data_IF_565555828310
#
_entry.id   IF_565555828310
#
_cell.length_a   1.000
_cell.length_b   1.000
_cell.length_c   1.000
_cell.angle_alpha   90.00
_cell.angle_beta   90.00
_cell.angle_gamma   90.00
#
_symmetry.space_group_name_H-M   'P 1'
#
loop_
_entity.id
_entity.type
_entity.pdbx_description
1 polymer ?
#
# COMPACT_ATOMS: atom_id res chain seq x y z
N UNK A 1 4.07 -7.64 -9.18
CA UNK A 1 3.77 -6.34 -9.55
C UNK A 1 4.66 -5.25 -9.91
N UNK A 2 5.79 -5.31 -9.46
CA UNK A 2 6.17 -4.41 -10.55
C UNK A 2 7.88 -4.94 -10.97
N UNK A 3 8.32 -3.78 -12.23
CA UNK A 3 10.02 -4.57 -12.39
C UNK A 3 10.33 -3.12 -12.72
N UNK A 4 10.99 -2.94 -11.76
CA UNK A 4 12.14 -1.56 -12.19
C UNK A 4 13.82 -2.32 -11.49
N UNK A 5 14.66 -1.05 -12.09
CA UNK A 5 15.67 -1.36 -11.87
C UNK A 5 15.97 -0.68 -10.48
N UNK A 6 15.52 0.35 -10.01
CA UNK A 6 15.53 0.36 -8.38
C UNK A 6 14.53 0.50 -8.03
N UNK A 7 14.08 0.61 -6.10
CA UNK A 7 13.27 0.33 -5.20
C UNK A 7 12.60 1.33 -4.92
N UNK A 8 13.20 2.80 -5.65
CA UNK A 8 13.13 4.06 -5.32
C UNK A 8 12.08 4.43 -6.58
N UNK A 9 11.61 3.81 -7.21
CA UNK A 9 11.33 4.37 -9.24
C UNK A 9 9.55 4.32 -8.44
N UNK A 10 8.87 4.79 -7.20
CA UNK A 10 8.11 4.90 -6.64
C UNK A 10 6.72 4.90 -7.77
N UNK A 11 6.77 6.24 -7.91
CA UNK A 11 5.97 7.05 -8.73
C UNK A 11 6.54 7.27 -9.63
N UNK A 12 5.66 8.09 -11.28
CA UNK A 12 6.40 8.67 -12.22
C UNK A 12 7.77 9.78 -12.06
N UNK A 13 7.13 10.85 -10.74
CA UNK A 13 8.40 11.47 -10.70
C UNK A 13 9.57 10.80 -10.83
N UNK A 14 9.60 10.16 -9.79
CA UNK A 14 11.13 9.41 -8.87
C UNK A 14 11.71 8.23 -10.17
N UNK A 15 10.75 7.50 -11.16
CA UNK A 15 10.90 6.78 -11.90
C UNK A 15 11.30 7.60 -13.46
N UNK A 16 11.22 8.41 -13.63
CA UNK A 16 11.69 9.84 -14.94
C UNK A 16 13.04 9.92 -14.84
N UNK A 17 13.87 9.95 -13.55
CA UNK A 17 15.03 10.43 -12.96
C UNK A 17 15.88 9.22 -12.56
N UNK A 18 15.10 8.07 -11.74
CA UNK A 18 15.95 7.06 -11.06
C UNK A 18 16.03 5.81 -11.83
N UNK A 19 14.82 5.68 -12.61
CA UNK A 19 14.87 4.35 -13.55
C UNK A 19 14.48 5.00 -14.97
N UNK A 20 14.98 5.58 -15.41
CA UNK A 20 14.60 6.17 -16.91
C UNK A 20 14.59 4.80 -18.07
N UNK A 21 15.04 3.89 -17.93
CA UNK A 21 14.14 2.58 -18.84
C UNK A 21 13.41 1.83 -18.12
N UNK A 22 12.46 2.35 -16.96
CA UNK A 22 11.72 1.52 -16.98
C UNK A 22 10.35 2.89 -16.70
N UNK A 23 10.51 4.30 -17.09
CA UNK A 23 9.38 5.57 -17.44
C UNK A 23 8.98 4.87 -18.33
N UNK A 24 7.25 5.42 -18.03
CA UNK A 24 6.10 4.98 -19.41
C UNK A 24 6.39 6.09 -20.51
N UNK A 25 6.83 7.05 -20.23
CA UNK A 25 6.76 8.62 -21.43
C UNK A 25 8.56 7.53 -22.17
N UNK A 26 9.16 6.97 -21.95
CA UNK A 26 10.73 6.35 -22.10
C UNK A 26 10.09 4.75 -22.99
N UNK A 27 9.07 4.47 -22.69
CA UNK A 27 8.53 3.14 -23.46
C UNK A 27 8.36 2.20 -22.34
N UNK A 28 9.41 2.81 -21.73
CA UNK A 28 9.05 1.33 -20.11
C UNK A 28 7.27 0.98 -19.66
N UNK A 29 7.61 0.20 -18.88
CA UNK A 29 6.79 -0.56 -18.37
C UNK A 29 5.55 0.49 -17.31
N UNK A 30 6.08 1.75 -16.66
CA UNK A 30 6.02 2.78 -15.66
C UNK A 30 6.58 2.40 -14.08
N UNK A 31 6.03 3.27 -13.49
CA UNK A 31 6.64 3.25 -12.08
C UNK A 31 6.40 1.98 -11.16
N UNK A 32 6.42 2.15 -9.90
CA UNK A 32 5.89 0.45 -9.44
C UNK A 32 4.48 0.93 -8.70
N UNK A 33 4.00 2.01 -8.76
CA UNK A 33 2.55 2.10 -8.55
C UNK A 33 1.73 1.75 -9.96
N UNK A 34 2.18 2.13 -10.61
CA UNK A 34 1.43 2.46 -12.45
C UNK A 34 1.67 0.63 -12.57
N UNK A 35 2.70 0.24 -12.60
CA UNK A 35 2.57 -1.44 -12.41
C UNK A 35 1.86 -2.30 -11.46
N UNK A 36 1.88 -1.23 -10.38
CA UNK A 36 0.99 -2.37 -8.97
C UNK A 36 -0.77 -1.82 -10.25
N UNK A 37 -1.01 -0.60 -10.33
CA UNK A 37 -2.07 -0.99 -11.14
C UNK A 37 -2.58 -1.73 -12.09
N UNK A 38 -1.36 -1.95 -13.10
CA UNK A 38 -1.51 -2.89 -14.20
C UNK A 38 -1.86 -4.13 -13.70
N UNK A 39 -0.80 -4.82 -12.82
CA UNK A 39 -0.90 -6.12 -12.12
C UNK A 39 -2.50 -6.35 -11.78
N UNK A 40 -2.96 -5.98 -11.24
CA UNK A 40 -4.56 -6.00 -10.83
C UNK A 40 -4.87 -7.34 -10.11
N UNK A 41 -4.14 -7.22 -9.26
CA UNK A 41 -4.79 -8.29 -7.98
C UNK A 41 -6.07 -7.98 -7.35
N UNK A 42 -7.06 -9.17 -6.73
CA UNK A 42 -8.17 -8.81 -6.32
C UNK A 42 -8.01 -8.12 -5.27
N UNK A 43 -7.15 -8.00 -4.26
CA UNK A 43 -7.01 -7.64 -3.48
C UNK A 43 -5.59 -7.31 -2.64
N UNK A 44 -5.22 -5.49 -2.86
CA UNK A 44 -4.28 -5.07 -2.52
C UNK A 44 -4.70 -4.10 -0.98
N UNK A 45 -3.54 -4.06 -0.08
CA UNK A 45 -4.12 -3.68 0.96
C UNK A 45 -2.74 -2.92 2.01
N UNK A 46 -2.53 -2.00 1.88
CA UNK A 46 -1.52 -0.89 2.94
C UNK A 46 -1.51 0.31 2.79
N UNK A 47 -0.38 0.95 3.10
CA UNK A 47 -0.29 2.16 2.96
C UNK A 47 0.27 2.89 1.68
N UNK A 48 1.02 3.80 1.62
CA UNK A 48 1.70 4.74 0.31
C UNK A 48 0.43 5.78 -0.32
N UNK A 49 -0.55 6.30 0.25
CA UNK A 49 -1.67 7.04 -0.73
C UNK A 49 -1.09 8.04 -1.57
N UNK A 50 -0.29 8.58 -0.59
CA UNK A 50 0.77 9.93 -1.19
C UNK A 50 1.56 9.87 -2.80
N UNK A 51 1.75 8.41 -2.71
CA UNK A 51 2.48 8.19 -4.18
C UNK A 51 1.06 8.35 -5.49
N UNK A 52 -0.14 7.86 -5.17
CA UNK A 52 -1.30 8.00 -5.69
C UNK A 52 -1.50 9.43 -6.05
N UNK A 53 -0.69 10.15 -5.42
CA UNK A 53 -1.49 12.06 -6.08
C UNK A 53 -0.55 12.21 -7.06
N UNK A 54 0.72 11.54 -7.55
CA UNK A 54 1.17 11.79 -8.77
C UNK A 54 0.04 11.31 -9.97
N UNK A 55 1.10 12.15 -11.06
CA UNK A 55 0.21 12.31 -12.37
C UNK A 55 0.85 11.01 -13.00
N UNK A 56 0.15 10.70 -14.20
CA UNK A 56 0.92 9.79 -15.23
C UNK A 56 1.46 10.99 -16.74
N UNK A 57 2.65 10.78 -16.60
CA UNK A 57 4.02 11.22 -17.27
C UNK A 57 3.32 10.90 -19.04
N UNK A 58 2.52 9.58 -19.46
CA UNK A 58 1.87 9.19 -20.61
C UNK A 58 1.29 7.79 -20.59
N UNK A 59 0.51 7.92 -21.65
CA UNK A 59 -0.36 6.58 -21.63
C UNK A 59 -1.70 7.01 -21.72
N UNK A 60 -2.93 5.89 -21.56
CA UNK A 60 -4.26 6.39 -21.22
C UNK A 60 -4.79 7.33 -20.64
N UNK A 61 -3.33 7.16 -18.98
CA UNK A 61 -4.31 8.05 -17.99
C UNK A 61 -3.31 9.29 -17.88
N UNK A 62 -2.42 10.14 -18.69
CA UNK A 62 -1.85 11.16 -18.75
C UNK A 62 -2.16 12.20 -18.52
N UNK A 63 -1.81 12.45 -17.57
CA UNK A 63 -2.12 13.92 -17.27
C UNK A 63 -3.25 13.55 -15.97
N UNK A 64 -3.33 12.51 -15.33
CA UNK A 64 -4.82 11.96 -14.31
C UNK A 64 -3.62 11.83 -13.26
N UNK A 65 -4.08 11.68 -12.20
CA UNK A 65 -3.55 11.25 -11.08
C UNK A 65 -4.10 9.59 -10.98
N UNK A 66 -2.91 8.82 -10.22
CA UNK A 66 -3.25 7.21 -10.27
C UNK A 66 -3.82 7.07 -9.27
N UNK A 67 -4.62 7.92 -8.31
CA UNK A 67 -5.71 7.49 -7.70
C UNK A 67 -6.98 7.89 -8.52
N UNK A 68 -7.36 8.82 -9.72
CA UNK A 68 -8.22 8.95 -10.38
C UNK A 68 -8.14 7.41 -11.81
N UNK A 69 -6.91 7.15 -12.06
CA UNK A 69 -6.57 6.02 -12.89
C UNK A 69 -7.18 4.87 -12.23
N UNK A 70 -6.98 4.44 -10.65
CA UNK A 70 -7.50 3.36 -10.28
C UNK A 70 -8.47 3.67 -10.31
N UNK A 71 -9.82 4.49 -9.75
CA UNK A 71 -10.76 4.59 -9.82
C UNK A 71 -11.86 4.58 -11.12
N UNK A 72 -10.85 4.89 -12.51
CA UNK A 72 -11.33 4.54 -13.92
C UNK A 72 -11.16 3.29 -14.25
N UNK A 73 -10.45 2.59 -13.77
CA UNK A 73 -10.30 0.96 -13.98
C UNK A 73 -11.08 0.25 -13.00
N UNK A 74 -11.98 0.89 -12.50
CA UNK A 74 -12.85 0.01 -11.57
C UNK A 74 -12.94 -0.47 -10.37
N UNK A 75 -11.23 0.00 -9.85
CA UNK A 75 -10.96 -0.08 -8.30
C UNK A 75 -11.65 0.41 -7.16
N UNK A 76 -12.16 -0.75 -5.93
CA UNK A 76 -12.73 0.26 -5.34
C UNK A 76 -11.65 0.72 -3.94
N UNK A 77 -11.82 1.91 -3.99
CA UNK A 77 -11.27 2.50 -2.83
C UNK A 77 -11.42 2.61 -1.32
N UNK A 78 -10.67 2.27 -0.87
CA UNK A 78 -10.94 2.04 0.69
C UNK A 78 -9.92 2.66 1.65
N UNK A 79 -10.25 3.84 2.65
CA UNK A 79 -8.87 3.86 3.67
C UNK A 79 -9.16 3.77 5.20
N UNK A 80 -10.04 3.30 5.51
CA UNK A 80 -9.87 3.38 6.63
C UNK A 80 -10.60 1.57 7.11
N UNK A 81 -11.00 1.28 8.54
CA UNK A 81 -11.36 0.08 8.91
C UNK A 81 -13.08 0.06 8.84
N UNK A 82 -13.73 0.88 8.42
CA UNK A 82 -14.92 0.70 8.29
C UNK A 82 -15.20 0.58 6.42
N UNK A 83 -14.85 1.50 6.17
CA UNK A 83 -14.91 1.34 4.41
C UNK A 83 -14.38 -0.39 4.22
N UNK A 84 -13.48 -0.64 4.25
CA UNK A 84 -12.91 -1.83 4.79
C UNK A 84 -13.95 -2.82 4.72
N UNK A 85 -14.53 -2.64 5.85
CA UNK A 85 -15.44 -4.23 6.30
C UNK A 85 -16.87 -3.84 5.45
N UNK A 86 -16.79 -2.84 4.73
CA UNK A 86 -18.41 -2.62 4.08
C UNK A 86 -18.32 -3.71 2.92
N UNK A 87 -16.57 -3.93 2.38
CA UNK A 87 -16.54 -4.71 0.94
C UNK A 87 -17.15 -6.02 0.93
N UNK A 88 -17.79 -5.94 0.15
CA UNK A 88 -18.46 -7.67 0.19
C UNK A 88 -17.66 -8.84 -0.88
N UNK A 89 -17.59 -7.63 -2.10
CA UNK A 89 -16.52 -8.93 -2.98
C UNK A 89 -15.28 -7.82 -3.80
N UNK A 90 -14.15 -8.73 -3.82
CA UNK A 90 -13.53 -8.32 -4.59
C UNK A 90 -12.92 -9.56 -5.66
N UNK A 91 -12.28 -8.38 -6.66
CA UNK A 91 -12.60 -9.90 -8.07
C UNK A 91 -12.27 -9.08 -9.08
N UNK A 92 -11.48 -9.64 -10.41
CA UNK A 92 -10.89 -8.61 -11.26
C UNK A 92 -11.93 -7.65 -12.04
N UNK A 93 -13.15 -7.58 -11.81
CA UNK A 93 -13.99 -6.71 -12.41
C UNK A 93 -14.42 -5.80 -11.19
N UNK A 94 -14.27 -5.83 -10.15
CA UNK A 94 -14.23 -4.80 -9.15
C UNK A 94 -12.60 -5.14 -7.76
N UNK A 95 -11.40 -4.79 -8.73
CA UNK A 95 -10.35 -5.28 -7.49
C UNK A 95 -10.59 -3.99 -6.54
N UNK A 96 -9.89 -4.66 -5.03
CA UNK A 96 -10.03 -3.64 -3.82
C UNK A 96 -8.93 -3.21 -3.77
N UNK A 97 -8.50 -1.82 -3.57
CA UNK A 97 -7.11 -0.94 -3.11
C UNK A 97 -7.43 -0.62 -2.08
N UNK A 98 -6.67 -0.78 -0.67
CA UNK A 98 -7.00 -0.06 0.11
C UNK A 98 -5.41 0.72 0.65
N UNK A 99 -6.12 1.87 0.98
CA UNK A 99 -4.64 2.76 1.77
C UNK A 99 -5.12 3.62 2.75
N UNK A 100 -4.64 3.41 3.46
CA UNK A 100 -4.67 3.38 5.05
C UNK A 100 -4.18 4.42 5.72
N UNK A 101 -3.08 4.96 4.92
CA UNK A 101 -1.78 5.92 5.42
C UNK A 101 -1.68 6.57 4.24
N UNK A 102 -0.62 7.57 4.05
CA UNK A 102 -0.13 8.44 2.91
C UNK A 102 1.42 7.89 3.22
N UNK A 103 2.37 7.16 4.14
CA UNK A 103 3.45 6.46 3.92
C UNK A 103 3.24 5.13 4.52
N UNK A 104 3.98 4.68 5.67
CA UNK A 104 3.78 3.89 6.14
C UNK A 104 3.25 3.95 7.41
N UNK A 105 1.77 2.45 7.50
CA UNK A 105 1.00 2.54 7.98
C UNK A 105 1.60 2.65 9.77
N UNK A 106 0.95 3.34 11.01
CA UNK A 106 1.48 3.61 12.53
C UNK A 106 1.91 2.37 12.96
N UNK A 107 2.81 2.15 13.78
CA UNK A 107 3.64 1.10 14.82
C UNK A 107 2.06 0.88 15.73
N UNK A 108 2.29 -0.37 16.14
CA UNK A 108 1.09 -1.03 17.58
C UNK A 108 1.60 -0.51 18.62
N UNK A 109 3.15 -0.17 19.08
CA UNK A 109 3.40 0.24 19.87
C UNK A 109 4.53 1.64 20.04
N UNK A 110 4.41 1.86 21.37
CA UNK A 110 5.75 3.06 21.36
C UNK A 110 6.74 2.49 22.61
N UNK A 111 8.27 3.30 22.42
CA UNK A 111 8.76 3.34 23.37
C UNK A 111 10.11 4.32 22.68
N UNK A 112 11.19 4.70 23.92
CA UNK A 112 12.04 5.46 23.33
C UNK A 112 13.03 4.73 22.77
N UNK A 113 13.66 5.60 21.58
CA UNK A 113 14.66 5.03 21.28
C UNK A 113 15.82 4.47 21.86
N UNK A 114 16.84 3.94 21.62
CA UNK A 114 17.63 2.70 22.61
C UNK A 114 18.44 3.82 22.76
N UNK A 115 19.50 4.11 23.33
CA UNK A 115 20.56 5.18 23.80
C UNK A 115 21.96 3.83 23.84
N UNK A 116 23.04 4.55 23.67
CA UNK A 116 24.68 4.32 24.28
C UNK A 116 24.56 4.17 25.63
N UNK A 117 24.44 2.60 26.19
CA UNK A 117 24.16 2.36 27.96
C UNK A 117 23.33 2.58 28.11
N UNK A 118 21.87 2.73 27.64
CA UNK A 118 20.60 2.79 27.95
C UNK A 118 20.30 1.81 28.76
N UNK A 119 21.13 0.75 29.55
CA UNK A 119 19.89 -0.52 29.81
C UNK A 119 21.01 -0.27 31.28
N UNK A 120 22.13 0.49 31.45
CA UNK A 120 22.84 1.02 32.77
C UNK A 120 22.26 2.29 33.07
N UNK A 121 22.40 3.26 32.54
CA UNK A 121 22.15 4.43 32.54
C UNK A 121 20.71 4.97 32.37
N UNK A 122 19.46 4.52 31.94
CA UNK A 122 18.03 4.55 32.05
C UNK A 122 17.53 3.40 33.43
N UNK A 123 16.04 3.94 33.50
CA UNK A 123 15.39 2.92 34.11
C UNK A 123 14.83 1.77 32.92
N UNK A 124 14.66 0.87 33.35
CA UNK A 124 13.50 -0.16 32.25
C UNK A 124 12.41 0.18 31.61
N UNK A 125 12.34 -0.18 30.23
CA UNK A 125 11.42 0.53 29.65
C UNK A 125 10.25 -0.33 29.77
N UNK A 126 8.83 0.26 30.03
CA UNK A 126 7.52 -0.90 29.35
C UNK A 126 6.78 -0.05 28.41
N UNK A 127 6.83 -0.64 27.32
CA UNK A 127 6.18 -0.04 25.96
C UNK A 127 4.64 0.09 26.00
N UNK A 128 4.16 0.87 25.44
CA UNK A 128 2.92 1.38 25.26
C UNK A 128 1.94 1.50 24.30
N UNK A 129 0.12 0.99 24.02
CA UNK A 129 -0.01 1.37 23.11
C UNK A 129 0.23 2.59 22.57
N UNK A 130 0.60 2.71 20.79
CA UNK A 130 0.81 3.94 20.16
C UNK A 130 -0.44 4.77 20.30
N UNK A 131 -0.07 6.02 20.79
CA UNK A 131 -1.82 7.24 20.45
C UNK A 131 -1.78 7.73 19.41
N UNK A 132 -0.57 7.94 18.50
CA UNK A 132 -0.81 7.99 17.38
C UNK A 132 -1.59 7.14 16.46
N UNK A 133 -1.55 5.90 16.41
CA UNK A 133 -2.63 4.91 15.88
C UNK A 133 -4.02 5.23 16.51
N UNK A 134 -4.69 5.80 15.41
CA UNK A 134 -6.06 5.77 15.58
C UNK A 134 -6.37 4.47 15.17
N UNK A 135 -8.10 4.37 15.93
CA UNK A 135 -8.48 3.06 15.83
C UNK A 135 -9.17 2.52 14.06
N UNK A 136 -9.41 4.29 13.22
CA UNK A 136 -9.76 3.98 12.13
C UNK A 136 -8.80 3.40 10.77
N UNK A 137 -7.84 2.97 11.74
CA UNK A 137 -6.34 2.20 10.88
C UNK A 137 -6.64 1.22 11.16
N UNK A 138 -7.00 -0.38 10.43
CA UNK A 138 -7.15 -1.29 10.33
C UNK A 138 -5.76 -2.25 10.80
N UNK A 139 -5.66 -2.83 11.56
CA UNK A 139 -4.73 -3.74 12.06
C UNK A 139 -4.40 -4.89 11.09
N UNK A 140 -3.14 -5.27 11.20
CA UNK A 140 -2.35 -6.26 10.25
C UNK A 140 -3.77 -7.59 9.97
N UNK A 141 -4.10 -8.28 11.48
CA UNK A 141 -5.12 -9.21 11.11
C UNK A 141 -6.35 -8.75 10.89
N UNK A 142 -7.04 -7.62 11.14
CA UNK A 142 -7.98 -7.32 10.00
C UNK A 142 -7.96 -7.33 8.66
N UNK A 143 -6.67 -6.77 8.35
CA UNK A 143 -6.51 -6.48 6.35
C UNK A 143 -6.22 -8.34 6.15
N UNK A 144 -5.83 -9.01 7.07
CA UNK A 144 -5.63 -10.26 6.57
C UNK A 144 -7.16 -11.28 6.71
N UNK A 145 -7.80 -10.87 7.48
CA UNK A 145 -8.89 -11.39 7.62
C UNK A 145 -9.88 -11.09 6.51
N UNK A 146 -9.72 -10.00 6.24
CA UNK A 146 -11.00 -9.50 4.99
C UNK A 146 -10.69 -9.72 4.02
N UNK A 147 -9.13 -10.00 3.73
CA UNK A 147 -8.34 -10.58 2.56
C UNK A 147 -8.86 -11.70 2.13
N UNK A 148 -8.74 -13.15 3.18
CA UNK A 148 -9.53 -14.04 3.25
C UNK A 148 -10.96 -14.58 2.96
N UNK A 149 -11.38 -13.45 3.93
CA UNK A 149 -12.64 -13.84 3.39
C UNK A 149 -13.07 -13.36 1.89
N UNK A 150 -12.31 -12.30 1.04
CA UNK A 150 -12.34 -11.79 -0.08
C UNK A 150 -12.34 -13.31 -0.94
N UNK A 151 -10.75 -13.35 -0.77
CA UNK A 151 -10.17 -14.20 -2.01
C UNK A 151 -10.67 -16.00 -1.73
N UNK A 152 -11.36 -16.26 -0.47
CA UNK A 152 -11.56 -17.70 -0.82
C UNK A 152 -12.60 -18.00 -1.37
N UNK A 153 -13.92 -17.01 -1.90
CA UNK A 153 -14.36 -16.83 -3.03
C UNK A 153 -14.35 -17.81 -4.23
N UNK A 154 -12.49 -17.65 -4.33
CA UNK A 154 -12.58 -18.15 -5.85
C UNK A 154 -12.67 -19.45 -5.40
N UNK A 155 -13.18 -20.93 -6.05
CA UNK A 155 -13.13 -22.04 -6.61
C UNK A 155 -11.87 -22.72 -6.48
N UNK A 156 -11.29 -21.82 -7.47
CA UNK A 156 -9.93 -22.93 -8.01
C UNK A 156 -8.44 -22.20 -6.65
N UNK A 157 -9.37 -21.60 -5.40
CA UNK A 157 -8.10 -21.46 -4.51
C UNK A 157 -7.28 -19.77 -4.59
N UNK A 158 -6.50 -19.60 -3.85
CA UNK A 158 -5.79 -17.91 -3.73
C UNK A 158 -4.61 -18.11 -3.34
N UNK A 159 -3.95 -16.86 -3.92
CA UNK A 159 -2.35 -16.64 -2.71
C UNK A 159 -2.45 -15.51 -2.56
N UNK A 160 -1.89 -15.23 -1.22
CA UNK A 160 -2.15 -14.14 -0.46
C UNK A 160 -0.48 -13.73 0.40
N UNK A 161 -0.12 -12.87 0.20
CA UNK A 161 1.20 -12.33 0.78
C UNK A 161 0.63 -11.20 1.91
N UNK A 162 1.18 -11.14 3.42
CA UNK A 162 0.88 -11.13 4.24
C UNK A 162 1.94 -10.19 5.33
N UNK A 163 2.43 -8.92 4.87
CA UNK A 163 3.87 -8.44 5.53
C UNK A 163 3.50 -7.58 7.06
N UNK A 164 4.61 -8.23 8.15
CA UNK A 164 4.76 -7.51 9.18
C UNK A 164 5.83 -6.29 8.58
N UNK A 165 5.59 -4.91 8.01
CA UNK A 165 6.95 -4.09 7.62
C UNK A 165 7.53 -3.55 8.77
N UNK A 166 7.23 -3.38 9.42
CA UNK A 166 7.48 -3.00 10.83
C UNK A 166 7.86 -3.34 12.40
N UNK A 167 8.38 -4.69 11.88
CA UNK A 167 8.79 -5.09 12.92
C UNK A 167 10.52 -4.46 14.13
#
# INVERSE_FOLDING_TARGET
MAHVTSRKCYGPSATSEKCPGNALEKGGKGSITEQLLNARADVTLGGGAKTFAETATAGEWQGKTLREQAQARGYQLVSDAASLNSVTEANQQKPLLGLFADGNMPVRWQGPKATYHGNIDKPAVTCTPNPQRNDSVPTLAQMTDKAIELLSKNEKGFFLQVEGASV
#
